data_IF_224073239360
#
_entry.id   IF_224073239360
#
_cell.length_a   1.000
_cell.length_b   1.000
_cell.length_c   1.000
_cell.angle_alpha   90.00
_cell.angle_beta   90.00
_cell.angle_gamma   90.00
#
_symmetry.space_group_name_H-M   'P 1'
#
loop_
_entity.id
_entity.type
_entity.pdbx_description
1 polymer ?
#
# COMPACT_ATOMS: atom_id res chain seq x y z
N UNK A 1 -39.67 0.48 15.57
CA UNK A 1 -40.39 0.24 13.92
C UNK A 1 -38.47 0.44 13.53
N UNK A 2 -38.25 -1.26 12.84
CA UNK A 2 -36.87 -0.84 11.63
C UNK A 2 -36.98 -0.25 10.62
N UNK A 3 -36.55 0.78 10.34
CA UNK A 3 -37.00 1.47 9.06
C UNK A 3 -35.76 0.99 7.63
N UNK A 4 -36.05 0.82 6.94
CA UNK A 4 -35.42 0.66 5.92
C UNK A 4 -34.59 2.12 5.34
N UNK A 5 -33.40 2.28 5.29
CA UNK A 5 -32.83 3.56 4.97
C UNK A 5 -31.76 3.89 3.78
N UNK A 6 -32.63 4.08 2.86
CA UNK A 6 -31.86 4.25 1.28
C UNK A 6 -31.34 5.94 1.28
N UNK A 7 -30.05 5.56 1.07
CA UNK A 7 -29.05 6.63 1.11
C UNK A 7 -29.31 7.72 0.60
N UNK A 8 -29.93 7.53 -1.09
CA UNK A 8 -29.82 8.36 -2.25
C UNK A 8 -31.79 9.08 -1.41
N UNK A 9 -32.45 8.62 -1.05
CA UNK A 9 -33.73 8.97 -0.74
C UNK A 9 -33.56 9.79 0.39
N UNK A 10 -32.58 9.45 1.48
CA UNK A 10 -32.37 10.50 2.62
C UNK A 10 -31.78 12.11 2.26
N UNK A 11 -30.69 11.40 1.44
CA UNK A 11 -30.26 12.84 0.97
C UNK A 11 -31.40 13.68 0.42
N UNK A 12 -31.83 13.15 -0.59
CA UNK A 12 -32.92 13.96 -1.26
C UNK A 12 -34.08 14.97 -0.80
N UNK A 13 -34.27 13.54 0.50
CA UNK A 13 -35.54 14.31 1.93
C UNK A 13 -34.66 15.63 2.08
N UNK A 14 -33.47 15.69 2.86
CA UNK A 14 -32.25 16.56 3.14
C UNK A 14 -32.22 17.53 2.50
N UNK A 15 -31.73 17.59 1.36
CA UNK A 15 -32.10 18.39 0.09
C UNK A 15 -33.25 19.06 0.04
N UNK A 16 -34.40 18.68 -0.50
CA UNK A 16 -35.59 19.29 -0.30
C UNK A 16 -36.25 19.92 0.55
N UNK A 17 -36.06 19.09 1.77
CA UNK A 17 -36.16 20.17 3.39
C UNK A 17 -35.34 21.05 3.64
N UNK A 18 -34.30 21.12 2.91
CA UNK A 18 -33.28 21.84 3.33
C UNK A 18 -32.41 21.39 4.74
N UNK A 19 -32.52 20.64 5.28
CA UNK A 19 -32.22 20.51 6.51
C UNK A 19 -31.13 19.68 7.06
N UNK A 20 -30.31 19.25 6.30
CA UNK A 20 -28.85 18.65 6.35
C UNK A 20 -28.03 19.65 7.34
N UNK A 21 -27.56 21.17 7.73
CA UNK A 21 -27.50 21.87 8.54
C UNK A 21 -28.38 22.08 9.89
N UNK A 22 -29.08 21.47 10.02
CA UNK A 22 -29.93 21.72 11.15
C UNK A 22 -29.70 19.66 11.90
N UNK A 23 -29.52 19.11 10.61
CA UNK A 23 -29.17 17.64 11.32
C UNK A 23 -27.81 17.56 11.51
N UNK A 24 -27.05 18.24 11.06
CA UNK A 24 -25.90 18.54 11.80
C UNK A 24 -25.96 19.25 13.61
N UNK A 25 -26.49 20.55 13.29
CA UNK A 25 -26.69 21.03 14.80
C UNK A 25 -27.39 19.98 16.00
N UNK A 26 -27.90 19.03 15.58
CA UNK A 26 -28.94 18.31 16.48
C UNK A 26 -27.68 16.98 16.69
N UNK A 27 -26.69 16.92 16.11
CA UNK A 27 -25.48 15.98 15.87
C UNK A 27 -24.59 16.41 17.03
N UNK A 28 -24.60 17.29 17.06
CA UNK A 28 -23.48 18.79 17.66
C UNK A 28 -22.28 18.63 16.91
N UNK A 29 -22.45 18.87 15.37
CA UNK A 29 -20.77 18.48 14.82
C UNK A 29 -21.03 20.09 14.06
N UNK A 30 -19.40 19.80 14.06
CA UNK A 30 -18.77 21.14 13.58
C UNK A 30 -18.89 22.43 14.05
N UNK A 31 -19.36 22.13 15.50
CA UNK A 31 -19.25 23.17 16.66
C UNK A 31 -19.39 24.87 15.95
N UNK A 32 -18.26 25.60 15.86
CA UNK A 32 -18.89 27.38 15.16
C UNK A 32 -20.28 27.26 14.10
N UNK A 33 -19.48 26.81 12.79
CA UNK A 33 -19.89 26.72 11.93
C UNK A 33 -21.24 26.27 11.44
N UNK A 34 -21.80 25.52 12.13
CA UNK A 34 -23.30 25.08 12.22
C UNK A 34 -24.13 26.09 13.13
N UNK A 35 -23.48 26.10 14.55
CA UNK A 35 -24.27 27.56 15.37
C UNK A 35 -24.26 28.71 14.92
N UNK A 36 -23.11 29.11 14.08
CA UNK A 36 -23.16 30.56 13.31
C UNK A 36 -23.45 30.62 12.34
N UNK A 37 -24.05 29.19 11.75
CA UNK A 37 -25.03 29.19 10.35
C UNK A 37 -26.00 30.26 10.15
N UNK A 38 -25.88 31.11 9.52
CA UNK A 38 -27.42 32.07 9.04
C UNK A 38 -27.54 31.93 7.65
N UNK A 39 -28.50 31.61 6.95
CA UNK A 39 -28.69 31.93 5.58
C UNK A 39 -28.10 32.99 5.30
N UNK A 40 -27.90 33.06 4.02
CA UNK A 40 -27.38 34.21 3.24
C UNK A 40 -26.00 35.37 4.01
N UNK A 41 -25.41 34.59 5.19
CA UNK A 41 -24.29 35.34 5.52
C UNK A 41 -23.24 34.05 5.60
N UNK A 42 -22.19 34.69 6.35
CA UNK A 42 -20.57 34.01 6.04
C UNK A 42 -20.75 33.54 7.35
N UNK A 43 -20.77 31.64 6.95
CA UNK A 43 -20.98 30.73 8.30
C UNK A 43 -19.17 30.98 8.91
N UNK A 44 -19.17 31.16 10.01
CA UNK A 44 -17.61 30.96 10.76
C UNK A 44 -16.69 29.60 10.57
N UNK A 45 -15.78 29.81 10.41
CA UNK A 45 -14.89 29.00 9.69
C UNK A 45 -14.44 27.61 11.67
N UNK A 46 -13.56 26.54 11.07
CA UNK A 46 -13.81 25.64 12.30
C UNK A 46 -12.85 24.40 11.79
N UNK A 47 -12.69 23.41 12.75
CA UNK A 47 -11.23 22.92 12.13
C UNK A 47 -11.57 22.08 11.12
N UNK A 48 -10.88 21.43 10.36
CA UNK A 48 -11.08 20.29 9.23
C UNK A 48 -11.46 19.32 9.91
N UNK A 49 -12.56 18.44 9.24
CA UNK A 49 -12.92 17.05 9.85
C UNK A 49 -12.10 16.09 9.64
N UNK A 50 -11.28 16.23 8.36
CA UNK A 50 -10.54 15.71 7.20
C UNK A 50 -9.04 15.37 8.19
N UNK A 51 -8.54 16.55 8.22
CA UNK A 51 -7.38 16.70 8.49
C UNK A 51 -6.73 17.81 9.69
N UNK A 52 -7.69 18.21 10.36
CA UNK A 52 -7.70 18.94 11.90
C UNK A 52 -7.37 20.56 11.69
N UNK A 53 -6.21 21.21 10.31
CA UNK A 53 -5.95 22.27 10.59
C UNK A 53 -4.70 22.81 11.52
N UNK A 54 -4.10 23.76 10.91
CA UNK A 54 -2.80 24.51 11.88
C UNK A 54 -3.83 25.25 12.87
N UNK A 55 -4.93 25.86 11.75
CA UNK A 55 -5.16 27.32 12.49
C UNK A 55 -6.47 27.05 13.39
N UNK A 56 -7.03 25.89 13.60
CA UNK A 56 -8.61 25.86 13.52
C UNK A 56 -10.14 25.96 12.71
N UNK A 57 -8.77 26.51 11.63
CA UNK A 57 -9.96 27.87 11.03
C UNK A 57 -9.92 27.03 9.17
N UNK A 58 -9.90 25.93 9.19
CA UNK A 58 -9.46 25.56 7.57
C UNK A 58 -11.04 25.25 7.33
N UNK A 59 -12.44 24.91 7.55
CA UNK A 59 -12.92 24.38 7.17
C UNK A 59 -14.42 25.19 7.65
N UNK A 60 -15.66 25.27 6.65
CA UNK A 60 -16.90 25.74 6.86
C UNK A 60 -18.20 25.37 6.10
N UNK A 61 -19.21 25.78 6.13
CA UNK A 61 -20.42 25.64 5.38
C UNK A 61 -20.40 26.99 5.05
N UNK A 62 -21.29 26.79 3.72
CA UNK A 62 -21.41 28.07 2.53
C UNK A 62 -23.10 27.70 2.01
N UNK A 63 -23.34 29.11 1.80
CA UNK A 63 -24.33 29.55 0.62
C UNK A 63 -24.18 30.35 -0.42
N UNK A 64 -23.78 29.40 -1.52
CA UNK A 64 -23.18 30.27 -2.76
C UNK A 64 -23.28 29.55 -3.51
N UNK A 65 -24.54 29.51 -4.55
CA UNK A 65 -25.28 29.11 -5.85
C UNK A 65 -25.66 27.39 -5.33
N UNK A 66 -24.94 26.92 -6.35
CA UNK A 66 -24.98 25.63 -6.71
C UNK A 66 -24.24 24.86 -5.06
N UNK A 67 -23.21 24.99 -4.24
CA UNK A 67 -22.87 24.82 -3.42
C UNK A 67 -23.47 25.39 -1.92
N UNK A 68 -24.61 24.97 -1.49
CA UNK A 68 -25.12 25.20 -0.52
C UNK A 68 -25.50 24.53 0.43
N UNK A 69 -24.53 24.71 1.73
CA UNK A 69 -24.82 23.45 2.69
C UNK A 69 -26.01 23.32 3.23
N UNK A 70 -27.37 23.95 3.17
CA UNK A 70 -28.41 23.69 3.83
C UNK A 70 -29.15 22.64 2.41
N UNK A 71 -29.46 22.77 1.08
CA UNK A 71 -29.71 22.14 -0.07
C UNK A 71 -28.54 21.10 -0.32
N UNK A 72 -27.36 20.28 0.15
CA UNK A 72 -26.75 19.68 -0.31
C UNK A 72 -25.88 19.27 0.82
N UNK A 73 -25.77 19.70 1.58
CA UNK A 73 -24.81 19.15 2.71
C UNK A 73 -23.18 19.43 2.44
N UNK A 74 -23.15 19.81 1.59
CA UNK A 74 -21.42 20.21 1.56
C UNK A 74 -21.01 20.68 2.37
N UNK A 75 -19.56 20.57 2.86
CA UNK A 75 -18.55 21.50 3.38
C UNK A 75 -17.31 21.67 2.67
N UNK A 76 -16.80 22.88 2.65
CA UNK A 76 -15.63 23.22 2.19
C UNK A 76 -14.32 23.64 3.17
N UNK A 77 -13.18 23.14 2.61
CA UNK A 77 -12.07 23.52 3.52
C UNK A 77 -10.82 23.50 2.26
N UNK A 78 -10.02 25.13 2.70
CA UNK A 78 -9.66 25.59 1.95
C UNK A 78 -8.49 24.41 0.85
N UNK A 79 -8.06 23.72 2.67
CA UNK A 79 -7.23 22.63 1.58
C UNK A 79 -7.22 21.26 1.05
N UNK A 80 -8.73 20.83 1.58
CA UNK A 80 -9.32 19.55 1.16
C UNK A 80 -10.21 19.32 -0.10
N UNK A 81 -10.46 20.97 -0.31
CA UNK A 81 -11.79 21.03 -1.06
C UNK A 81 -13.24 20.51 -0.70
N UNK A 82 -13.83 20.74 -1.77
CA UNK A 82 -15.23 20.46 -1.43
C UNK A 82 -15.96 19.21 -0.73
N UNK A 83 -16.22 19.02 -0.19
CA UNK A 83 -16.84 17.84 0.84
C UNK A 83 -18.30 16.81 0.68
N UNK A 84 -18.78 16.39 0.39
CA UNK A 84 -20.30 15.80 0.86
C UNK A 84 -20.60 15.48 2.03
N UNK A 85 -21.86 15.67 2.15
CA UNK A 85 -22.68 15.81 3.62
C UNK A 85 -22.12 14.76 4.40
N UNK A 86 -22.44 13.32 3.55
CA UNK A 86 -22.27 12.08 4.33
C UNK A 86 -20.40 11.68 4.48
N UNK A 87 -19.71 12.37 3.91
CA UNK A 87 -18.42 12.51 3.85
C UNK A 87 -17.75 12.98 4.78
N UNK A 88 -18.08 14.19 5.55
CA UNK A 88 -17.58 15.20 6.06
C UNK A 88 -18.25 15.08 7.49
N UNK A 89 -19.27 13.90 7.64
CA UNK A 89 -19.61 13.57 8.96
C UNK A 89 -19.08 12.30 8.93
N UNK A 90 -18.22 11.26 8.47
CA UNK A 90 -17.56 10.09 8.64
C UNK A 90 -16.31 10.55 9.06
N UNK A 91 -15.93 11.84 8.59
CA UNK A 91 -14.33 12.45 8.96
C UNK A 91 -14.37 13.10 10.12
N UNK A 92 -15.43 13.50 10.53
CA UNK A 92 -15.64 14.11 11.74
C UNK A 92 -16.05 12.98 13.00
N UNK A 93 -16.17 11.93 12.79
CA UNK A 93 -17.13 11.47 14.01
C UNK A 93 -16.43 9.96 13.89
N UNK A 94 -15.39 9.71 12.77
CA UNK A 94 -15.15 8.24 12.51
C UNK A 94 -16.21 7.25 12.34
N UNK A 95 -17.38 7.35 12.14
CA UNK A 95 -18.68 6.34 12.39
C UNK A 95 -18.68 5.59 10.79
N UNK A 96 -18.93 4.43 10.91
CA UNK A 96 -19.31 3.52 9.48
C UNK A 96 -20.47 4.28 8.50
N UNK A 97 -20.34 4.45 7.31
CA UNK A 97 -21.57 5.20 6.54
C UNK A 97 -22.82 4.40 7.00
N UNK A 98 -23.21 3.57 7.18
CA UNK A 98 -24.59 2.90 8.05
C UNK A 98 -24.68 3.78 8.99
N UNK A 99 -24.02 4.20 10.23
CA UNK A 99 -24.30 4.61 11.48
C UNK A 99 -24.41 6.36 10.93
N UNK A 100 -24.07 6.84 10.18
CA UNK A 100 -23.94 8.04 9.56
C UNK A 100 -25.35 7.99 8.76
N UNK A 101 -25.86 7.45 8.30
CA UNK A 101 -27.31 7.40 7.96
C UNK A 101 -28.34 7.58 8.88
N UNK A 102 -28.12 6.59 9.93
CA UNK A 102 -29.09 6.07 10.68
C UNK A 102 -28.79 7.26 12.15
N UNK A 103 -28.32 8.33 11.97
CA UNK A 103 -27.87 9.36 12.37
C UNK A 103 -28.55 10.27 11.83
N UNK A 104 -27.64 10.81 10.93
CA UNK A 104 -28.92 11.93 10.26
C UNK A 104 -30.34 11.56 10.34
N UNK A 105 -30.69 10.35 9.78
CA UNK A 105 -32.56 10.04 9.60
C UNK A 105 -32.82 10.22 11.03
N UNK A 106 -32.06 9.93 12.09
CA UNK A 106 -32.89 10.63 13.15
C UNK A 106 -32.93 11.97 13.46
N UNK A 107 -31.56 12.64 13.11
CA UNK A 107 -31.43 13.93 13.17
C UNK A 107 -32.26 15.09 12.40
N UNK A 108 -33.03 14.66 11.57
CA UNK A 108 -33.66 15.53 10.47
C UNK A 108 -35.05 14.90 10.84
N UNK A 109 -35.46 13.94 11.71
CA UNK A 109 -36.46 13.73 11.59
C UNK A 109 -37.43 12.73 10.16
N UNK A 110 -36.49 12.25 9.28
CA UNK A 110 -36.64 11.16 8.07
C UNK A 110 -37.26 10.69 9.14
N UNK A 111 -38.69 10.35 8.29
CA UNK A 111 -40.00 9.07 8.67
C UNK A 111 -39.94 9.37 10.54
N UNK A 112 -41.09 9.99 10.63
CA UNK A 112 -41.44 9.99 12.19
C UNK A 112 -41.52 8.76 12.84
N UNK A 113 -40.71 8.91 13.98
CA UNK A 113 -40.50 7.69 14.95
C UNK A 113 -39.60 6.79 14.42
N UNK A 114 -38.28 7.17 13.81
CA UNK A 114 -36.92 5.92 13.62
C UNK A 114 -36.09 6.43 14.76
N UNK A 115 -36.34 5.37 15.46
CA UNK A 115 -35.08 4.68 16.22
C UNK A 115 -33.85 3.67 16.17
N UNK A 116 -34.04 3.07 14.80
CA UNK A 116 -32.56 2.72 14.63
C UNK A 116 -33.28 1.90 13.27
N UNK A 117 -32.36 1.63 12.48
CA UNK A 117 -32.15 1.55 10.36
C UNK A 117 -31.61 0.85 10.12
N UNK A 118 -31.75 -0.21 8.79
CA UNK A 118 -31.39 -1.23 8.33
C UNK A 118 -30.72 -0.34 7.02
N UNK A 119 -29.73 -0.89 6.95
CA UNK A 119 -29.47 -0.16 5.66
C UNK A 119 -29.08 -1.12 4.62
N UNK A 120 -29.72 -0.36 3.53
CA UNK A 120 -29.80 -1.07 1.97
C UNK A 120 -28.56 -0.26 0.68
N UNK A 121 -28.24 -0.93 0.38
CA UNK A 121 -27.63 -0.28 -0.52
C UNK A 121 -28.44 0.16 -2.02
N UNK A 122 -28.87 0.83 -2.58
CA UNK A 122 -29.67 0.60 -4.19
C UNK A 122 -29.29 -0.87 -4.35
N UNK A 123 -29.84 -1.35 -5.46
CA UNK A 123 -29.92 -2.69 -5.99
C UNK A 123 -29.22 -2.64 -7.21
N UNK A 124 -27.99 -3.09 -7.72
CA UNK A 124 -26.45 -2.96 -8.82
C UNK A 124 -28.03 -3.13 -9.63
N UNK A 125 -27.78 -2.46 -11.31
CA UNK A 125 -28.34 -2.43 -12.30
C UNK A 125 -28.37 -3.83 -12.98
N UNK A 126 -28.83 -3.98 -14.12
CA UNK A 126 -28.76 -5.18 -15.32
C UNK A 126 -26.68 -5.05 -15.56
N UNK A 127 -26.96 -3.78 -15.91
CA UNK A 127 -25.44 -3.57 -16.85
C UNK A 127 -23.99 -3.50 -15.55
N UNK A 128 -24.55 -3.23 -14.22
CA UNK A 128 -23.37 -3.28 -13.32
C UNK A 128 -22.87 -4.62 -12.76
N UNK A 129 -24.58 -5.79 -12.29
CA UNK A 129 -23.97 -7.32 -12.26
C UNK A 129 -23.06 -7.54 -13.60
N UNK A 130 -23.68 -7.32 -14.72
CA UNK A 130 -23.04 -8.06 -15.80
C UNK A 130 -21.41 -8.22 -15.97
N UNK A 131 -21.32 -6.38 -15.57
CA UNK A 131 -19.62 -6.20 -15.37
C UNK A 131 -19.11 -6.32 -14.26
N UNK A 132 -19.60 -6.43 -13.15
CA UNK A 132 -19.04 -7.47 -12.37
C UNK A 132 -18.67 -8.67 -12.21
N UNK A 133 -19.55 -9.52 -13.18
CA UNK A 133 -19.48 -10.93 -13.45
C UNK A 133 -17.95 -11.07 -14.64
N UNK A 134 -18.37 -10.43 -15.56
CA UNK A 134 -17.32 -10.09 -16.43
C UNK A 134 -15.72 -9.87 -15.71
N UNK A 135 -15.94 -8.85 -15.07
CA UNK A 135 -14.62 -8.59 -14.24
C UNK A 135 -14.22 -9.90 -13.16
N UNK A 136 -15.21 -10.35 -12.49
CA UNK A 136 -15.10 -11.89 -11.91
C UNK A 136 -14.32 -12.53 -12.23
N UNK A 137 -14.67 -12.98 -13.65
CA UNK A 137 -14.26 -13.80 -14.91
C UNK A 137 -13.37 -13.71 -15.22
N UNK A 138 -12.99 -12.13 -15.69
CA UNK A 138 -11.12 -11.90 -16.15
C UNK A 138 -10.51 -12.05 -14.87
N UNK A 139 -11.03 -11.80 -13.65
CA UNK A 139 -9.59 -11.50 -12.23
C UNK A 139 -9.41 -13.64 -12.23
N UNK A 140 -9.86 -14.16 -12.21
CA UNK A 140 -10.27 -15.69 -12.04
C UNK A 140 -9.57 -16.08 -13.05
N UNK A 141 -9.41 -15.72 -14.23
CA UNK A 141 -8.73 -16.29 -15.21
C UNK A 141 -6.79 -15.62 -15.39
N UNK A 142 -7.03 -14.70 -14.59
CA UNK A 142 -5.38 -13.71 -14.58
C UNK A 142 -5.24 -14.96 -12.85
N UNK A 143 -5.94 -14.86 -11.99
CA UNK A 143 -5.35 -15.81 -10.93
C UNK A 143 -4.76 -16.98 -11.00
N UNK A 144 -5.82 -17.50 -11.64
CA UNK A 144 -5.27 -18.69 -12.07
C UNK A 144 -3.75 -18.82 -12.76
N UNK A 145 -3.79 -18.26 -14.26
CA UNK A 145 -2.39 -18.18 -14.79
C UNK A 145 -1.08 -17.38 -13.79
N UNK A 146 -1.38 -16.74 -12.58
CA UNK A 146 -0.43 -16.23 -11.76
C UNK A 146 -0.27 -17.40 -11.09
N UNK A 147 -0.98 -18.00 -10.42
CA UNK A 147 -0.57 -19.31 -9.67
C UNK A 147 -0.30 -20.45 -10.50
N UNK A 148 0.13 -20.75 -11.66
CA UNK A 148 0.29 -21.28 -12.55
C UNK A 148 1.70 -21.32 -13.01
N UNK A 149 2.47 -19.66 -12.93
CA UNK A 149 3.67 -19.77 -12.78
C UNK A 149 4.04 -19.52 -11.46
N UNK A 150 3.82 -19.50 -10.78
CA UNK A 150 4.30 -19.21 -9.39
C UNK A 150 4.56 -20.63 -9.31
N UNK A 151 3.97 -21.60 -9.24
CA UNK A 151 4.00 -23.14 -9.43
C UNK A 151 4.81 -23.76 -9.92
N UNK A 152 4.90 -23.23 -11.21
CA UNK A 152 6.23 -23.49 -11.94
C UNK A 152 7.34 -23.11 -11.61
N UNK A 153 7.55 -21.54 -10.96
CA UNK A 153 9.04 -21.53 -10.60
C UNK A 153 9.50 -21.88 -9.49
N UNK A 154 8.44 -22.48 -8.55
CA UNK A 154 8.78 -23.13 -7.31
C UNK A 154 9.39 -24.62 -7.91
N UNK A 155 8.44 -25.19 -8.41
CA UNK A 155 9.13 -26.78 -9.11
C UNK A 155 10.22 -26.81 -9.79
N UNK A 156 10.47 -26.17 -10.45
CA UNK A 156 11.64 -25.59 -11.11
C UNK A 156 12.67 -25.35 -9.82
N UNK A 157 12.85 -24.67 -9.05
CA UNK A 157 13.81 -24.64 -8.03
C UNK A 157 13.85 -25.87 -7.04
N UNK A 158 15.52 -25.55 -6.71
CA UNK A 158 15.91 -26.63 -5.95
C UNK A 158 15.93 -26.27 -4.47
N UNK A 159 15.50 -27.35 -3.83
CA UNK A 159 15.34 -27.79 -2.05
C UNK A 159 16.99 -27.23 -2.01
N UNK A 160 17.07 -26.13 -0.59
CA UNK A 160 18.92 -26.18 -0.14
C UNK A 160 19.31 -27.35 0.50
N UNK A 161 18.98 -28.81 0.77
CA UNK A 161 19.65 -29.83 1.13
C UNK A 161 20.57 -30.31 -0.47
N UNK A 162 20.22 -29.31 -1.74
CA UNK A 162 20.34 -30.06 -3.01
C UNK A 162 21.95 -29.23 -3.43
N UNK A 163 22.58 -30.53 -3.53
CA UNK A 163 24.04 -29.92 -4.26
C UNK A 163 23.88 -28.82 -5.06
N UNK A 164 23.05 -28.12 -6.40
CA UNK A 164 22.63 -27.74 -7.35
C UNK A 164 22.13 -26.54 -6.47
N UNK A 165 21.80 -26.46 -4.74
CA UNK A 165 21.00 -24.96 -4.17
C UNK A 165 22.45 -24.23 -3.69
N UNK A 166 23.84 -24.86 -3.80
CA UNK A 166 25.35 -24.37 -3.57
C UNK A 166 25.26 -22.53 -3.33
N UNK A 167 24.96 -22.02 -4.27
CA UNK A 167 24.90 -20.61 -4.49
C UNK A 167 24.44 -19.90 -3.34
N UNK A 168 22.63 -20.87 -3.05
CA UNK A 168 22.05 -20.18 -1.68
C UNK A 168 22.76 -20.43 -0.71
N UNK A 169 23.53 -21.39 -0.52
CA UNK A 169 24.13 -21.59 0.65
C UNK A 169 25.12 -21.23 1.30
N UNK A 170 25.64 -20.69 0.19
CA UNK A 170 26.63 -19.82 0.55
C UNK A 170 26.22 -18.68 -0.02
N UNK A 171 25.31 -17.82 -0.02
CA UNK A 171 24.93 -16.47 0.38
C UNK A 171 24.81 -16.55 1.93
N UNK A 172 23.94 -17.53 2.48
CA UNK A 172 23.56 -17.82 3.71
C UNK A 172 25.17 -17.88 4.72
N UNK A 173 25.62 -18.54 4.50
CA UNK A 173 27.31 -18.76 5.06
C UNK A 173 28.13 -17.36 4.94
N UNK A 174 28.11 -16.92 3.76
CA UNK A 174 28.74 -15.34 3.75
C UNK A 174 27.87 -14.70 4.64
N UNK A 175 26.74 -14.18 5.16
CA UNK A 175 26.39 -13.89 6.50
C UNK A 175 25.99 -14.50 8.13
N UNK A 176 27.19 -15.59 8.20
CA UNK A 176 26.82 -16.19 9.05
C UNK A 176 25.92 -17.09 9.70
N UNK A 177 24.75 -16.71 8.46
CA UNK A 177 23.50 -17.90 8.91
C UNK A 177 24.20 -19.22 8.55
N UNK A 178 23.87 -20.00 9.94
CA UNK A 178 24.67 -21.29 10.07
C UNK A 178 23.07 -22.10 10.67
N UNK A 179 21.85 -21.26 10.52
CA UNK A 179 20.15 -22.30 10.74
C UNK A 179 20.30 -23.20 10.21
N UNK A 180 20.02 -24.48 10.54
CA UNK A 180 19.45 -25.67 9.61
C UNK A 180 19.28 -25.79 8.15
N UNK A 181 19.62 -25.41 8.05
CA UNK A 181 19.57 -25.40 6.38
C UNK A 181 18.40 -26.29 5.48
N UNK A 182 18.92 -27.74 6.21
CA UNK A 182 17.75 -28.90 6.08
C UNK A 182 16.35 -28.39 6.98
N UNK A 183 15.81 -28.00 7.41
CA UNK A 183 14.91 -27.57 8.43
C UNK A 183 13.98 -26.53 7.20
N UNK A 184 14.65 -25.57 6.81
CA UNK A 184 14.01 -25.21 5.51
C UNK A 184 13.41 -25.38 4.37
N UNK A 185 13.75 -26.92 4.23
CA UNK A 185 13.68 -27.46 2.92
C UNK A 185 12.33 -27.36 2.19
N UNK A 186 11.49 -27.19 2.59
CA UNK A 186 10.27 -26.90 2.39
C UNK A 186 9.49 -25.75 1.93
N UNK A 187 10.25 -24.61 1.89
CA UNK A 187 9.64 -22.90 2.12
C UNK A 187 11.04 -22.28 1.53
N UNK A 188 12.28 -22.70 1.39
CA UNK A 188 13.31 -21.85 0.79
C UNK A 188 13.61 -22.68 -0.26
N UNK A 189 13.85 -21.83 -1.40
CA UNK A 189 14.50 -23.29 -2.46
C UNK A 189 15.43 -21.68 -3.26
N UNK A 190 16.48 -22.49 -4.17
CA UNK A 190 17.12 -21.80 -5.15
C UNK A 190 16.82 -22.07 -6.37
N UNK A 191 16.28 -20.88 -7.43
CA UNK A 191 15.85 -21.30 -8.89
C UNK A 191 17.19 -20.83 -9.49
N UNK A 192 17.82 -21.55 -10.25
CA UNK A 192 18.80 -21.44 -11.56
C UNK A 192 19.16 -20.06 -11.72
N UNK A 193 17.94 -19.60 -12.13
CA UNK A 193 17.72 -18.51 -13.19
C UNK A 193 16.31 -18.00 -13.24
N UNK A 194 16.01 -16.99 -12.20
CA UNK A 194 14.57 -16.04 -12.63
C UNK A 194 15.15 -15.58 -13.45
N UNK A 195 14.52 -14.86 -14.40
CA UNK A 195 14.28 -13.59 -15.55
C UNK A 195 13.80 -12.38 -14.49
N UNK A 196 15.15 -11.56 -14.45
CA UNK A 196 14.97 -10.27 -13.74
C UNK A 196 14.18 -9.44 -14.76
N UNK A 197 12.96 -8.82 -14.74
CA UNK A 197 12.46 -7.73 -15.12
C UNK A 197 12.18 -6.62 -14.64
N UNK A 198 12.83 -5.18 -14.85
CA UNK A 198 12.21 -3.37 -14.57
C UNK A 198 11.47 -2.85 -15.47
N UNK A 199 11.15 -1.61 -14.16
CA UNK A 199 10.40 -1.05 -15.10
C UNK A 199 10.56 0.15 -14.85
N UNK A 200 11.43 0.74 -15.94
CA UNK A 200 11.56 2.35 -16.15
C UNK A 200 10.50 3.40 -16.82
N UNK A 201 10.39 4.28 -16.09
CA UNK A 201 9.64 5.29 -16.15
C UNK A 201 10.09 6.80 -16.89
N UNK A 202 10.05 7.16 -18.04
CA UNK A 202 10.60 8.23 -18.65
C UNK A 202 9.11 9.51 -18.74
N UNK A 203 9.89 10.85 -18.17
CA UNK A 203 8.58 11.66 -18.44
C UNK A 203 8.84 12.09 -19.53
N UNK A 204 8.11 12.97 -20.55
CA UNK A 204 8.42 13.29 -21.24
C UNK A 204 7.03 14.62 -22.43
N UNK A 205 7.53 15.47 -22.95
CA UNK A 205 6.62 16.09 -24.02
C UNK A 205 6.39 15.42 -25.11
N UNK A 206 5.21 15.52 -25.29
CA UNK A 206 4.67 14.47 -26.51
C UNK A 206 4.65 15.72 -27.66
N UNK A 207 5.09 15.73 -29.08
CA UNK A 207 4.37 16.48 -30.20
C UNK A 207 3.56 15.78 -31.22
N UNK A 208 2.82 15.95 -31.40
CA UNK A 208 1.56 15.35 -32.13
C UNK A 208 2.14 15.62 -33.96
N UNK A 209 3.00 15.47 -34.63
CA UNK A 209 3.67 15.55 -35.83
C UNK A 209 2.98 15.03 -37.12
N UNK A 210 3.23 15.07 -38.44
CA UNK A 210 1.95 14.55 -39.68
C UNK A 210 2.79 13.42 -39.43
N UNK A 211 4.48 13.00 -39.28
CA UNK A 211 4.64 11.50 -39.27
C UNK A 211 4.29 10.45 -37.84
N UNK A 212 3.86 11.11 -37.50
CA UNK A 212 3.98 10.40 -35.98
C UNK A 212 4.21 11.21 -34.34
N UNK A 213 4.41 10.55 -33.51
CA UNK A 213 4.44 11.39 -32.59
C UNK A 213 6.86 11.23 -31.91
N UNK A 214 6.52 12.72 -31.90
CA UNK A 214 7.85 12.77 -30.98
C UNK A 214 7.83 12.86 -29.95
N UNK A 215 9.01 12.18 -29.17
CA UNK A 215 9.10 12.14 -27.83
C UNK A 215 10.46 13.32 -27.37
N UNK A 216 10.00 14.22 -25.95
CA UNK A 216 11.24 15.19 -25.93
C UNK A 216 10.85 14.36 -24.19
N UNK A 217 12.35 14.04 -23.67
CA UNK A 217 12.65 13.27 -22.99
C UNK A 217 13.16 14.22 -21.48
N UNK A 218 12.67 14.01 -20.20
CA UNK A 218 12.74 14.51 -19.32
C UNK A 218 13.54 13.84 -18.48
N UNK A 219 14.73 14.82 -17.48
CA UNK A 219 14.66 13.72 -16.14
C UNK A 219 14.13 14.56 -14.85
N UNK A 220 14.46 14.23 -14.04
CA UNK A 220 13.28 14.48 -12.54
C UNK A 220 13.43 15.62 -12.60
N UNK A 221 14.19 16.95 -12.99
CA UNK A 221 14.51 18.38 -12.74
C UNK A 221 14.21 19.03 -14.11
N UNK A 222 13.19 18.21 -14.95
CA UNK A 222 12.85 18.95 -16.02
C UNK A 222 14.31 19.28 -17.14
N UNK A 223 15.32 18.71 -17.18
CA UNK A 223 16.30 18.99 -18.32
C UNK A 223 16.30 17.71 -18.96
N UNK A 224 16.20 17.68 -20.45
CA UNK A 224 16.33 17.03 -21.67
C UNK A 224 17.20 16.02 -21.59
N UNK A 225 16.81 14.75 -21.76
CA UNK A 225 17.91 13.25 -21.95
C UNK A 225 16.95 12.84 -22.52
N UNK A 226 18.22 11.79 -22.92
CA UNK A 226 17.76 10.21 -23.99
C UNK A 226 16.55 9.59 -23.27
N UNK A 227 15.87 8.61 -24.59
CA UNK A 227 14.94 7.62 -24.25
C UNK A 227 15.00 6.91 -22.87
N UNK A 228 14.54 6.99 -22.00
CA UNK A 228 14.87 5.44 -21.18
C UNK A 228 15.36 3.86 -21.77
N UNK A 229 15.99 3.82 -20.95
CA UNK A 229 16.18 1.96 -21.40
C UNK A 229 15.16 1.28 -21.29
N UNK A 230 15.21 0.31 -22.78
CA UNK A 230 13.99 -0.76 -22.13
C UNK A 230 13.45 -0.44 -23.46
N UNK A 231 12.54 -1.70 -23.34
CA UNK A 231 10.98 -1.74 -24.39
C UNK A 231 10.28 -0.91 -24.20
N UNK A 232 9.51 -0.31 -24.61
CA UNK A 232 8.34 0.67 -24.77
C UNK A 232 6.81 -0.42 -25.00
N UNK A 233 6.29 0.27 -23.54
CA UNK A 233 5.16 -1.03 -22.95
C UNK A 233 3.55 -0.11 -23.56
N UNK A 234 3.48 0.98 -24.23
CA UNK A 234 2.18 1.73 -24.48
C UNK A 234 1.83 1.84 -25.62
N UNK A 235 0.92 1.34 -26.35
CA UNK A 235 0.52 2.03 -28.12
C UNK A 235 0.29 3.33 -27.61
N UNK A 236 0.36 4.09 -28.86
CA UNK A 236 -0.07 5.11 -29.26
C UNK A 236 -1.74 5.98 -28.53
N UNK A 237 -2.45 5.19 -28.24
CA UNK A 237 -3.36 5.46 -28.03
C UNK A 237 -3.71 5.85 -26.55
N UNK A 238 -3.10 4.90 -26.21
CA UNK A 238 -2.92 4.86 -24.41
C UNK A 238 -1.87 6.13 -23.96
N UNK A 239 -0.76 6.22 -24.36
CA UNK A 239 0.24 7.87 -23.78
C UNK A 239 -0.84 8.70 -24.37
N UNK A 240 -1.71 8.79 -25.40
CA UNK A 240 -2.19 10.36 -25.60
C UNK A 240 -3.09 10.35 -24.24
N UNK A 241 -4.17 9.41 -23.77
CA UNK A 241 -5.37 9.07 -23.39
C UNK A 241 -4.91 9.81 -21.99
N UNK A 242 -3.46 9.27 -21.70
CA UNK A 242 -3.43 9.37 -20.11
C UNK A 242 -1.83 10.69 -19.95
N UNK A 243 -1.87 11.61 -21.33
CA UNK A 243 -0.76 12.69 -20.79
C UNK A 243 -1.96 13.85 -20.90
N UNK A 244 -1.06 14.63 -20.33
CA UNK A 244 -1.91 16.06 -20.01
C UNK A 244 -1.78 17.38 -21.18
N UNK A 245 -2.88 18.43 -21.10
CA UNK A 245 -2.57 19.30 -22.11
C UNK A 245 -0.86 19.89 -21.20
N UNK A 246 -0.37 21.51 -22.25
CA UNK A 246 0.93 21.99 -21.41
C UNK A 246 0.54 22.60 -20.47
N UNK A 247 -1.11 23.24 -19.99
CA UNK A 247 -1.71 24.30 -18.83
C UNK A 247 -1.71 23.92 -17.93
N UNK A 248 -1.68 22.15 -17.67
CA UNK A 248 -2.30 21.47 -16.90
C UNK A 248 -1.51 21.84 -15.32
N UNK A 249 -2.05 21.67 -14.15
CA UNK A 249 -0.94 22.50 -13.09
C UNK A 249 0.25 21.09 -13.09
N UNK A 250 -0.02 19.86 -13.46
CA UNK A 250 0.87 19.10 -13.60
C UNK A 250 1.87 18.37 -14.18
N UNK A 251 1.82 19.94 -15.12
CA UNK A 251 3.05 19.82 -16.55
C UNK A 251 3.80 20.88 -16.29
N UNK A 252 4.17 21.58 -15.00
CA UNK A 252 4.63 22.75 -14.95
C UNK A 252 6.19 21.98 -14.94
N UNK A 253 6.83 20.56 -14.63
CA UNK A 253 7.69 20.43 -15.08
C UNK A 253 8.15 20.44 -16.20
N UNK A 254 7.29 20.10 -17.89
CA UNK A 254 7.51 20.18 -18.87
C UNK A 254 7.55 21.72 -19.54
N UNK A 255 6.51 22.74 -18.54
CA UNK A 255 6.69 23.85 -18.90
C UNK A 255 8.33 24.48 -18.78
N UNK A 256 8.47 24.46 -17.70
CA UNK A 256 9.95 24.64 -16.67
C UNK A 256 11.11 24.41 -17.71
N UNK A 257 10.72 23.12 -18.63
CA UNK A 257 11.80 22.31 -19.03
C UNK A 257 11.67 23.00 -20.53
N UNK A 258 10.92 23.48 -21.33
CA UNK A 258 10.60 24.15 -22.40
C UNK A 258 11.57 25.35 -22.26
N UNK A 259 10.88 25.98 -21.02
CA UNK A 259 12.01 27.96 -20.80
C UNK A 259 13.08 27.46 -20.83
N UNK A 260 13.60 26.46 -20.61
CA UNK A 260 14.83 26.28 -20.48
C UNK A 260 15.85 25.39 -21.72
N UNK A 261 15.16 25.61 -23.03
CA UNK A 261 15.30 24.35 -24.02
C UNK A 261 16.43 25.69 -24.90
N UNK A 262 17.26 25.38 -25.78
CA UNK A 262 17.21 26.06 -27.08
C UNK A 262 15.66 26.53 -27.89
N UNK A 263 15.90 27.73 -28.61
CA UNK A 263 14.77 28.36 -29.19
C UNK A 263 14.19 27.81 -30.47
N UNK A 264 14.96 26.93 -30.91
CA UNK A 264 14.81 25.95 -32.19
C UNK A 264 13.78 24.82 -31.70
N UNK A 265 14.04 24.40 -30.34
CA UNK A 265 13.37 23.03 -29.94
C UNK A 265 11.92 23.68 -29.49
N UNK A 266 11.79 24.92 -28.79
CA UNK A 266 11.05 25.79 -28.25
C UNK A 266 9.68 26.09 -29.64
N UNK A 267 10.12 26.26 -30.54
CA UNK A 267 9.17 26.41 -32.00
C UNK A 267 9.11 25.39 -32.59
N UNK A 268 9.99 23.89 -32.53
CA UNK A 268 9.49 22.99 -32.79
C UNK A 268 8.17 22.24 -31.87
N UNK A 269 8.46 22.55 -30.75
CA UNK A 269 7.47 21.95 -29.62
C UNK A 269 6.38 22.86 -29.72
N UNK A 270 5.81 24.27 -30.33
CA UNK A 270 5.25 25.24 -30.38
C UNK A 270 3.88 25.52 -31.93
N UNK A 271 4.66 24.77 -32.90
CA UNK A 271 4.46 23.99 -33.61
C UNK A 271 3.64 23.20 -34.04
N UNK A 272 3.62 22.03 -32.74
CA UNK A 272 2.38 21.16 -33.09
C UNK A 272 1.82 20.77 -31.84
N UNK A 273 0.84 20.32 -31.91
CA UNK A 273 -0.10 19.85 -30.55
C UNK A 273 0.80 19.02 -29.72
N UNK A 274 1.32 19.95 -28.20
CA UNK A 274 2.40 19.31 -27.75
C UNK A 274 1.28 18.84 -26.11
N UNK A 275 1.80 17.59 -25.86
CA UNK A 275 0.68 17.22 -24.05
C UNK A 275 2.66 16.88 -23.56
N UNK A 276 1.91 16.32 -21.97
CA UNK A 276 2.94 16.25 -20.79
C UNK A 276 2.58 14.75 -20.45
N UNK A 277 3.37 14.06 -20.68
CA UNK A 277 3.14 12.42 -20.30
C UNK A 277 4.23 12.46 -18.93
N UNK A 278 3.55 11.89 -17.76
CA UNK A 278 4.49 12.17 -16.69
C UNK A 278 5.19 10.52 -16.48
N UNK A 279 4.84 9.58 -16.90
CA UNK A 279 5.46 8.78 -16.88
C UNK A 279 6.00 7.15 -17.93
N UNK A 280 6.11 7.68 -19.15
CA UNK A 280 6.20 6.57 -19.63
C UNK A 280 6.59 4.81 -19.76
N UNK A 281 5.95 4.03 -19.44
CA UNK A 281 6.89 2.60 -19.32
C UNK A 281 7.67 2.33 -19.88
N UNK A 282 8.22 2.24 -19.65
CA UNK A 282 9.95 1.17 -20.59
C UNK A 282 10.10 -0.48 -19.82
N UNK A 283 10.02 -1.46 -20.16
CA UNK A 283 10.43 -2.54 -19.63
C UNK A 283 12.02 -3.00 -19.90
N UNK A 284 12.63 -3.13 -18.85
CA UNK A 284 13.81 -3.36 -19.07
C UNK A 284 14.19 -4.65 -18.53
N UNK A 285 14.81 -5.93 -19.39
CA UNK A 285 15.43 -7.33 -19.15
C UNK A 285 16.43 -7.27 -18.70
N UNK A 286 16.81 -7.41 -17.40
CA UNK A 286 18.33 -7.72 -17.17
C UNK A 286 18.68 -9.00 -16.95
N UNK A 287 18.03 -10.11 -18.17
CA UNK A 287 18.10 -11.56 -17.85
C UNK A 287 18.02 -12.23 -16.80
N UNK A 288 18.47 -13.63 -17.08
CA UNK A 288 18.58 -14.27 -15.62
C UNK A 288 19.39 -14.24 -14.94
N UNK A 289 18.99 -14.22 -13.18
CA UNK A 289 19.53 -14.40 -12.08
C UNK A 289 19.35 -15.64 -10.94
N UNK A 290 20.44 -16.75 -10.43
CA UNK A 290 20.01 -17.13 -9.63
C UNK A 290 18.99 -16.38 -8.34
N UNK A 291 18.05 -17.07 -8.14
CA UNK A 291 17.14 -16.57 -6.93
C UNK A 291 16.77 -17.41 -5.75
N UNK A 292 17.07 -17.12 -4.83
CA UNK A 292 16.26 -17.20 -3.34
C UNK A 292 14.97 -17.52 -3.36
N UNK A 293 13.93 -18.40 -4.15
CA UNK A 293 12.89 -17.97 -3.38
C UNK A 293 12.10 -18.54 -2.01
N UNK A 294 11.49 -17.67 -1.45
CA UNK A 294 10.68 -18.28 -0.88
C UNK A 294 9.34 -18.24 -0.37
N UNK A 295 8.38 -18.97 0.20
CA UNK A 295 7.02 -19.33 -0.33
C UNK A 295 6.46 -18.96 0.68
N UNK A 296 4.98 -17.80 0.29
CA UNK A 296 4.79 -17.16 0.89
C UNK A 296 3.04 -18.00 1.07
N UNK A 297 2.85 -17.52 2.38
CA UNK A 297 1.04 -18.19 2.88
C UNK A 297 0.33 -17.14 3.43
N UNK A 298 -0.78 -17.64 3.14
CA UNK A 298 -2.19 -16.27 4.01
C UNK A 298 -1.81 -17.72 5.66
N UNK A 299 -2.63 -16.68 6.24
CA UNK A 299 -3.17 -17.29 7.31
C UNK A 299 -3.48 -18.54 7.90
N UNK A 300 -4.42 -18.87 6.64
CA UNK A 300 -5.02 -20.59 6.42
C UNK A 300 -3.34 -21.92 6.14
N UNK A 301 -2.43 -20.97 6.03
CA UNK A 301 -0.99 -21.96 5.56
C UNK A 301 -1.57 -21.90 3.46
N UNK A 302 -2.57 -21.65 2.79
CA UNK A 302 -2.56 -22.03 1.44
C UNK A 302 -0.98 -20.99 1.19
N UNK A 303 -0.34 -21.34 -0.03
CA UNK A 303 0.56 -20.43 -0.70
C UNK A 303 -0.01 -19.55 -1.47
N UNK A 304 0.09 -18.54 -1.67
CA UNK A 304 -0.44 -17.42 -2.36
C UNK A 304 0.53 -16.52 -3.36
N UNK A 305 2.03 -16.45 -2.89
CA UNK A 305 2.96 -16.00 -3.86
C UNK A 305 4.34 -16.29 -3.51
N UNK A 306 5.33 -15.81 -4.25
CA UNK A 306 7.05 -15.75 -3.83
C UNK A 306 7.42 -14.77 -3.30
N UNK A 307 8.54 -14.80 -2.45
CA UNK A 307 9.27 -13.33 -2.52
C UNK A 307 10.60 -14.18 -3.60
N UNK A 308 11.61 -12.94 -3.77
CA UNK A 308 12.72 -13.28 -4.57
C UNK A 308 13.81 -12.44 -3.91
N UNK A 309 14.79 -13.08 -3.62
CA UNK A 309 16.14 -12.65 -3.79
C UNK A 309 17.13 -13.13 -4.37
N UNK A 310 17.20 -11.83 -5.37
CA UNK A 310 18.53 -11.85 -6.32
C UNK A 310 19.37 -11.94 -5.83
N UNK A 311 20.58 -13.08 -6.33
CA UNK A 311 21.79 -13.57 -6.13
C UNK A 311 22.96 -13.74 -7.27
N UNK A 312 23.96 -14.00 -6.61
CA UNK A 312 24.62 -14.13 -7.64
C UNK A 312 25.37 -15.73 -7.58
N UNK A 313 25.86 -16.52 -8.30
CA UNK A 313 26.37 -17.89 -8.31
C UNK A 313 27.44 -17.90 -7.12
N UNK A 314 28.14 -17.00 -6.53
CA UNK A 314 29.13 -16.77 -5.55
C UNK A 314 28.46 -16.45 -4.39
N UNK A 315 27.18 -16.06 -4.35
CA UNK A 315 26.29 -16.26 -2.98
C UNK A 315 26.49 -14.57 -2.76
N UNK A 316 26.88 -13.59 -3.43
CA UNK A 316 26.64 -12.22 -3.21
C UNK A 316 25.01 -11.62 -3.59
N UNK A 317 24.49 -10.18 -3.53
CA UNK A 317 23.61 -9.96 -4.05
C UNK A 317 23.24 -9.11 -5.11
N UNK A 318 23.00 -10.15 -5.59
CA UNK A 318 22.99 -9.61 -7.35
C UNK A 318 23.01 -7.85 -7.66
N UNK A 319 23.77 -7.64 -8.87
CA UNK A 319 23.94 -6.12 -9.23
C UNK A 319 22.57 -6.23 -9.99
N UNK A 320 21.28 -5.81 -9.39
CA UNK A 320 20.03 -5.49 -10.21
C UNK A 320 19.53 -4.43 -9.35
N UNK A 321 18.59 -3.49 -9.92
CA UNK A 321 18.11 -2.41 -9.47
C UNK A 321 17.08 -2.85 -7.85
N UNK A 322 16.83 -3.41 -7.44
CA UNK A 322 16.19 -4.02 -6.80
C UNK A 322 16.23 -5.70 -6.04
N UNK A 323 17.21 -6.07 -5.24
CA UNK A 323 17.32 -7.23 -5.19
C UNK A 323 16.75 -8.35 -4.97
N UNK A 324 15.43 -7.56 -3.80
CA UNK A 324 14.31 -8.37 -2.95
C UNK A 324 13.11 -7.71 -3.83
N UNK A 325 12.44 -8.82 -4.80
CA UNK A 325 11.14 -8.18 -5.35
C UNK A 325 10.16 -9.49 -4.70
N UNK A 326 8.73 -9.29 -5.13
CA UNK A 326 7.64 -9.88 -4.81
C UNK A 326 7.27 -10.49 -6.17
N UNK A 327 6.69 -11.66 -6.66
CA UNK A 327 5.62 -12.10 -7.51
C UNK A 327 4.43 -11.77 -7.44
N UNK A 328 3.68 -11.58 -8.39
CA UNK A 328 2.10 -11.66 -8.00
C UNK A 328 1.41 -12.30 -7.58
N UNK A 329 0.41 -12.19 -6.74
CA UNK A 329 -0.08 -12.61 -5.89
C UNK A 329 -1.57 -13.41 -6.38
N UNK A 330 -2.65 -14.10 -6.46
CA UNK A 330 -3.79 -13.85 -7.01
C UNK A 330 -4.52 -12.87 -5.95
N UNK A 331 -5.57 -12.32 -6.59
CA UNK A 331 -6.57 -11.33 -6.25
C UNK A 331 -7.28 -11.88 -4.65
N UNK A 332 -7.66 -13.37 -5.34
CA UNK A 332 -8.69 -13.86 -4.17
C UNK A 332 -8.00 -14.63 -3.02
N UNK A 333 -5.96 -14.26 -2.85
CA UNK A 333 -5.68 -14.70 -1.44
C UNK A 333 -4.59 -13.41 -1.64
N UNK A 334 -4.89 -12.34 -0.57
CA UNK A 334 -4.20 -11.16 -0.36
C UNK A 334 -3.07 -11.60 0.20
N UNK A 335 -1.39 -11.00 -0.33
CA UNK A 335 -0.09 -11.25 0.61
C UNK A 335 -0.68 -10.81 1.71
N UNK A 336 -1.14 -9.82 2.01
CA UNK A 336 -1.56 -9.01 3.30
C UNK A 336 -1.86 -9.67 4.30
N UNK A 337 -1.95 -9.80 5.31
CA UNK A 337 -1.64 -10.71 6.65
C UNK A 337 -0.92 -11.87 6.65
N UNK A 338 -0.07 -12.23 5.44
CA UNK A 338 0.58 -13.54 5.23
C UNK A 338 1.56 -13.80 5.76
N UNK A 339 3.02 -14.42 5.66
CA UNK A 339 3.92 -14.64 6.37
C UNK A 339 4.75 -15.67 5.31
N UNK A 340 6.23 -15.84 5.30
CA UNK A 340 7.29 -16.86 4.57
C UNK A 340 7.08 -17.67 6.36
N UNK A 341 6.46 -18.88 6.68
CA UNK A 341 5.90 -19.89 7.38
C UNK A 341 6.86 -20.74 7.73
N UNK A 342 8.08 -20.50 8.08
CA UNK A 342 9.40 -21.61 8.20
C UNK A 342 9.42 -22.69 8.81
N UNK A 343 8.53 -22.62 10.74
CA UNK A 343 8.21 -23.15 11.59
C UNK A 343 6.53 -23.33 11.20
N UNK A 344 6.07 -24.80 11.92
CA UNK A 344 4.82 -24.90 12.37
C UNK A 344 4.45 -23.52 13.01
N UNK A 345 3.08 -23.10 13.15
CA UNK A 345 2.60 -21.99 14.95
C UNK A 345 3.01 -22.77 15.57
N UNK A 346 3.60 -22.04 17.04
CA UNK A 346 4.00 -22.67 18.42
C UNK A 346 3.26 -21.23 19.25
N UNK A 347 3.43 -21.56 20.36
CA UNK A 347 2.72 -20.74 21.82
C UNK A 347 3.69 -19.80 21.76
N UNK A 348 5.12 -19.70 21.50
CA UNK A 348 6.29 -18.49 21.27
C UNK A 348 6.46 -18.76 20.01
N UNK A 349 6.47 -17.45 19.04
CA UNK A 349 6.70 -16.97 17.48
C UNK A 349 7.52 -16.26 17.47
N UNK A 350 8.91 -16.52 16.53
CA UNK A 350 9.42 -14.78 16.49
C UNK A 350 8.70 -14.41 14.68
N UNK A 351 8.94 -13.16 14.62
CA UNK A 351 8.38 -12.73 13.48
C UNK A 351 9.89 -11.42 13.16
N UNK A 352 9.93 -11.19 11.93
CA UNK A 352 10.55 -10.32 11.77
C UNK A 352 10.40 -9.39 9.93
N UNK A 353 10.93 -8.71 9.94
CA UNK A 353 10.72 -8.28 8.24
C UNK A 353 11.17 -8.90 7.22
N UNK A 354 12.18 -9.43 7.27
CA UNK A 354 12.77 -10.23 6.40
C UNK A 354 13.33 -11.57 6.42
N UNK A 355 13.69 -12.31 5.51
CA UNK A 355 13.95 -13.67 5.91
C UNK A 355 15.24 -14.03 6.08
N UNK A 356 15.97 -12.67 5.65
CA UNK A 356 17.55 -12.62 6.37
C UNK A 356 17.69 -12.13 8.19
N UNK A 357 17.29 -11.29 7.95
CA UNK A 357 16.83 -11.22 9.75
C UNK A 357 16.27 -12.07 10.68
N UNK A 358 15.04 -12.61 10.36
CA UNK A 358 14.94 -13.94 10.91
C UNK A 358 15.86 -15.02 10.80
N UNK A 359 16.31 -15.73 10.05
CA UNK A 359 17.53 -16.72 10.21
C UNK A 359 18.45 -16.41 10.43
N UNK A 360 18.69 -14.82 10.79
CA UNK A 360 19.86 -14.73 11.68
C UNK A 360 19.54 -14.75 13.35
N UNK A 361 18.43 -14.38 13.81
CA UNK A 361 17.96 -14.50 14.99
C UNK A 361 17.53 -16.23 15.32
N UNK A 362 17.21 -16.79 14.28
CA UNK A 362 17.26 -17.72 14.23
C UNK A 362 18.30 -18.95 14.31
N UNK A 363 19.37 -17.80 13.60
CA UNK A 363 20.93 -18.64 14.29
C UNK A 363 21.57 -18.45 15.35
N UNK A 364 21.16 -17.09 15.52
CA UNK A 364 22.06 -16.44 16.84
C UNK A 364 20.93 -16.89 18.36
N UNK A 365 19.61 -17.23 18.56
CA UNK A 365 18.85 -17.82 19.47
C UNK A 365 18.36 -18.95 19.28
N UNK A 366 17.98 -19.57 18.60
CA UNK A 366 17.04 -20.78 18.25
C UNK A 366 15.65 -20.77 18.25
N UNK A 367 15.28 -18.92 18.21
CA UNK A 367 14.23 -19.15 17.76
C UNK A 367 13.75 -19.04 16.73
N UNK A 368 12.68 -20.16 16.55
CA UNK A 368 11.91 -20.29 15.20
C UNK A 368 10.83 -19.06 15.12
N UNK A 369 10.27 -18.94 13.63
CA UNK A 369 9.60 -17.50 13.65
C UNK A 369 9.26 -17.86 12.12
N UNK A 370 8.49 -16.63 11.60
CA UNK A 370 8.10 -16.42 10.03
C UNK A 370 8.40 -15.03 9.87
N UNK A 371 8.51 -14.91 8.29
CA UNK A 371 9.18 -13.67 7.92
C UNK A 371 8.22 -12.87 6.89
N UNK A 372 7.85 -11.57 7.33
CA UNK A 372 6.69 -10.61 7.28
C UNK A 372 7.06 -9.69 5.86
N UNK A 373 7.98 -10.41 5.30
CA UNK A 373 8.51 -9.58 3.59
C UNK A 373 8.67 -8.20 3.53
N UNK A 374 8.05 -7.30 4.04
CA UNK A 374 8.59 -5.84 4.20
C UNK A 374 7.81 -5.42 5.26
N UNK A 375 8.58 -4.27 5.90
CA UNK A 375 7.20 -3.07 6.98
C UNK A 375 6.13 -3.11 6.84
N UNK A 376 6.09 -2.45 5.44
CA UNK A 376 4.10 -2.38 5.42
C UNK A 376 3.13 -3.83 5.70
N UNK A 377 3.99 -5.12 5.20
CA UNK A 377 2.86 -6.25 5.35
C UNK A 377 3.11 -6.92 6.79
N UNK A 378 4.73 -6.44 7.59
CA UNK A 378 4.34 -6.98 8.76
C UNK A 378 3.25 -5.83 9.82
N UNK A 379 3.46 -4.45 9.36
CA UNK A 379 1.87 -3.95 10.10
C UNK A 379 1.08 -4.80 9.95
N UNK A 380 0.49 -4.75 9.05
CA UNK A 380 -0.76 -5.76 8.57
C UNK A 380 -0.86 -7.33 8.73
N UNK A 381 0.10 -7.94 9.46
CA UNK A 381 0.15 -9.58 9.57
C UNK A 381 -1.14 -10.05 10.36
N UNK A 382 -1.30 -11.21 10.53
CA UNK A 382 -2.40 -12.00 11.20
C UNK A 382 -1.85 -13.00 12.10
N UNK A 383 -2.06 -12.73 13.05
CA UNK A 383 -1.67 -14.18 14.40
C UNK A 383 -2.34 -14.93 13.80
N UNK A 384 -1.74 -16.25 13.90
CA UNK A 384 -2.33 -17.62 13.83
C UNK A 384 -2.71 -17.88 15.08
N UNK A 385 -4.10 -18.72 14.75
CA UNK A 385 -4.09 -19.46 16.05
C UNK A 385 -3.44 -20.58 16.72
N UNK A 386 -3.37 -20.14 18.53
CA UNK A 386 -2.88 -21.12 19.62
C UNK A 386 -1.19 -20.42 19.47
N UNK A 387 -0.80 -19.24 18.91
CA UNK A 387 0.32 -17.84 19.40
C UNK A 387 -0.03 -17.42 20.50
N UNK A 388 0.45 -17.16 21.68
CA UNK A 388 0.73 -16.63 23.06
C UNK A 388 1.20 -15.32 22.95
N UNK A 389 2.37 -15.71 22.74
CA UNK A 389 3.71 -14.57 22.60
C UNK A 389 4.13 -14.42 21.15
N UNK A 390 4.21 -13.28 20.89
CA UNK A 390 5.11 -12.74 19.51
C UNK A 390 6.28 -11.75 20.20
N UNK A 391 7.53 -12.42 19.72
CA UNK A 391 8.89 -11.48 19.76
C UNK A 391 8.62 -11.26 17.64
N UNK A 392 8.87 -9.18 18.16
CA UNK A 392 8.93 -8.92 17.03
C UNK A 392 10.27 -8.44 16.66
N UNK A 393 11.13 -8.80 15.57
CA UNK A 393 12.59 -8.51 15.41
C UNK A 393 12.32 -7.46 14.51
N UNK A 394 12.34 -5.93 14.61
CA UNK A 394 12.35 -5.17 13.92
C UNK A 394 13.59 -4.80 13.42
N UNK A 395 13.67 -4.26 11.98
CA UNK A 395 15.04 -3.74 11.44
C UNK A 395 15.27 -1.96 12.06
N UNK A 396 16.59 -1.85 12.29
CA UNK A 396 16.83 -0.36 13.04
C UNK A 396 16.03 1.12 12.13
N UNK A 397 15.07 1.10 11.15
CA UNK A 397 14.91 1.93 10.01
C UNK A 397 13.90 2.87 10.96
N UNK A 398 12.99 4.05 9.93
CA UNK A 398 11.84 4.18 10.50
C UNK A 398 10.72 3.97 10.28
N UNK A 399 10.95 2.59 9.08
CA UNK A 399 9.80 2.25 8.72
C UNK A 399 8.94 1.00 9.46
N UNK A 400 10.03 0.36 9.72
CA UNK A 400 10.60 -1.14 10.21
C UNK A 400 9.62 -0.76 11.65
N UNK A 401 10.70 0.55 12.95
CA UNK A 401 9.54 1.45 14.36
C UNK A 401 8.17 1.27 13.92
N UNK A 402 7.77 1.87 12.59
CA UNK A 402 6.49 2.58 12.91
C UNK A 402 5.41 1.09 12.74
N UNK A 403 5.86 0.86 11.59
CA UNK A 403 5.24 -1.10 11.63
C UNK A 403 4.98 -1.94 12.80
N UNK A 404 6.32 -2.17 13.37
CA UNK A 404 6.60 -2.79 14.50
C UNK A 404 5.34 -2.41 15.58
N UNK A 405 5.38 -1.05 15.99
CA UNK A 405 4.67 -0.32 16.88
C UNK A 405 3.11 -0.66 16.33
N UNK A 406 2.79 -0.41 14.73
CA UNK A 406 1.35 -0.95 14.61
C UNK A 406 1.19 -2.39 14.84
N UNK A 407 1.72 -3.31 14.43
CA UNK A 407 1.79 -4.93 14.78
C UNK A 407 1.87 -4.77 16.40
N UNK A 408 2.63 -4.37 17.07
CA UNK A 408 2.61 -4.76 18.21
C UNK A 408 1.21 -4.17 19.26
N UNK A 409 0.30 -2.95 18.36
CA UNK A 409 -1.07 -2.34 19.20
C UNK A 409 -2.10 -3.28 18.33
N UNK A 410 -2.23 -4.09 17.49
CA UNK A 410 -2.85 -5.23 17.14
C UNK A 410 -3.22 -5.91 17.56
N UNK A 411 -1.72 -7.34 17.93
CA UNK A 411 -1.91 -7.94 18.92
C UNK A 411 -1.79 -8.07 20.05
N UNK A 412 -1.44 -7.13 20.77
CA UNK A 412 -2.13 -6.71 22.13
C UNK A 412 -3.71 -6.50 22.25
N UNK A 413 -4.01 -6.21 21.23
CA UNK A 413 -5.46 -5.77 20.85
C UNK A 413 -6.25 -7.07 20.99
N UNK A 414 -5.45 -8.01 20.33
CA UNK A 414 -6.03 -9.61 20.38
C UNK A 414 -5.74 -10.34 21.29
N UNK A 415 -5.06 -9.74 22.49
CA UNK A 415 -4.97 -10.46 23.80
C UNK A 415 -3.49 -11.51 23.86
N UNK A 416 -2.69 -11.40 22.63
CA UNK A 416 -1.45 -11.60 22.54
C UNK A 416 -0.43 -11.14 23.08
N UNK A 417 0.40 -11.42 23.88
CA UNK A 417 1.72 -11.14 24.70
C UNK A 417 2.58 -10.45 23.27
N UNK A 418 3.75 -9.27 23.62
CA UNK A 418 4.67 -8.81 22.90
C UNK A 418 5.79 -8.64 23.10
N UNK A 419 6.84 -8.92 22.66
CA UNK A 419 8.16 -8.33 22.65
C UNK A 419 8.83 -7.58 21.56
N UNK A 420 9.41 -6.27 21.50
CA UNK A 420 9.74 -5.67 20.56
C UNK A 420 11.36 -6.11 20.63
N UNK A 421 11.95 -6.49 19.39
CA UNK A 421 13.56 -6.64 19.43
C UNK A 421 14.39 -5.55 18.91
N UNK A 422 14.63 -4.50 18.93
CA UNK A 422 15.38 -3.65 18.30
C UNK A 422 16.74 -3.60 18.29
N UNK A 423 17.66 -3.58 17.00
CA UNK A 423 19.06 -3.58 17.22
C UNK A 423 19.77 -2.55 17.48
N UNK A 424 18.74 -1.16 18.46
CA UNK A 424 19.36 -0.21 18.91
C UNK A 424 19.84 -0.20 20.06
N UNK A 425 18.63 -1.66 20.89
CA UNK A 425 19.43 -2.30 21.89
C UNK A 425 20.81 -2.73 22.35
N UNK A 426 20.94 -3.26 21.68
CA UNK A 426 22.94 -3.34 21.51
C UNK A 426 23.47 -2.25 21.04
N UNK A 427 23.27 -1.62 19.76
CA UNK A 427 23.94 -0.41 19.24
C UNK A 427 23.10 0.77 19.40
N UNK A 428 22.88 1.50 20.54
CA UNK A 428 21.85 2.86 19.68
C UNK A 428 22.32 3.94 18.56
N UNK A 429 23.47 3.74 18.25
CA UNK A 429 24.06 4.88 17.18
C UNK A 429 24.20 4.48 16.25
N UNK A 430 23.91 2.60 15.74
CA UNK A 430 24.17 2.47 14.61
C UNK A 430 22.77 1.90 13.67
N UNK A 431 22.91 1.99 12.44
CA UNK A 431 21.95 1.87 11.06
C UNK A 431 21.71 0.10 11.20
N UNK A 432 22.55 -0.62 11.65
CA UNK A 432 23.15 -1.76 11.68
C UNK A 432 21.79 -2.83 11.79
N UNK A 433 21.41 -3.39 10.48
CA UNK A 433 20.53 -4.84 10.93
C UNK A 433 20.77 -5.97 11.81
N UNK A 434 19.43 -6.96 11.90
CA UNK A 434 20.07 -8.26 12.68
C UNK A 434 21.19 -8.75 12.20
N UNK A 435 21.48 -8.64 11.02
CA UNK A 435 22.07 -9.22 10.52
C UNK A 435 23.63 -8.88 10.44
N UNK A 436 23.86 -7.90 10.07
CA UNK A 436 25.07 -7.32 10.84
C UNK A 436 25.66 -7.45 12.30
N UNK A 437 24.44 -7.37 12.94
CA UNK A 437 24.95 -7.61 14.47
C UNK A 437 25.22 -9.11 14.82
N UNK A 438 24.77 -9.98 14.18
CA UNK A 438 25.43 -11.08 13.58
C UNK A 438 26.94 -11.42 13.04
N UNK A 439 26.96 -10.83 12.11
CA UNK A 439 28.64 -10.85 11.34
C UNK A 439 29.42 -9.99 11.97
N UNK A 440 29.01 -9.25 12.65
CA UNK A 440 30.54 -7.92 13.42
C UNK A 440 30.33 -8.31 14.66
N UNK A 441 29.50 -8.65 15.25
CA UNK A 441 29.61 -9.03 17.21
C UNK A 441 29.21 -10.71 17.65
N UNK A 442 28.88 -11.19 16.68
CA UNK A 442 28.58 -13.10 16.69
C UNK A 442 26.98 -13.11 17.78
N UNK A 443 26.37 -14.30 18.13
CA UNK A 443 25.46 -15.16 18.56
C UNK A 443 25.08 -14.07 19.58
N UNK A 444 25.93 -14.45 20.41
CA UNK A 444 25.96 -13.50 22.01
C UNK A 444 25.52 -12.66 22.80
N UNK A 445 25.63 -11.61 21.37
CA UNK A 445 25.34 -10.27 21.98
C UNK A 445 23.45 -10.00 21.70
N UNK A 446 22.95 -10.72 21.29
CA UNK A 446 21.40 -11.06 20.95
C UNK A 446 20.99 -11.26 22.05
N UNK A 447 19.71 -10.56 22.50
CA UNK A 447 19.18 -10.48 23.94
C UNK A 447 18.89 -12.20 23.52
N UNK A 448 18.61 -12.64 24.65
CA UNK A 448 18.49 -14.56 25.22
C UNK A 448 17.55 -14.78 26.33
N UNK A 449 17.53 -13.60 27.15
CA UNK A 449 17.40 -13.99 28.65
C UNK A 449 15.72 -14.10 28.73
N UNK A 450 14.77 -15.01 28.99
CA UNK A 450 13.83 -15.68 29.29
C UNK A 450 12.70 -15.58 28.54
N UNK A 451 12.85 -16.52 27.53
CA UNK A 451 11.71 -16.99 26.45
C UNK A 451 10.54 -17.19 27.28
N UNK A 452 11.15 -18.50 27.91
CA UNK A 452 10.15 -19.14 28.52
C UNK A 452 9.68 -18.97 29.83
N UNK A 453 10.21 -18.04 30.88
CA UNK A 453 9.70 -17.76 32.44
C UNK A 453 8.41 -16.84 32.52
N UNK A 454 7.42 -16.78 30.96
CA UNK A 454 6.22 -16.04 31.43
C UNK A 454 5.39 -16.57 29.95
N UNK A 455 5.58 -17.56 29.78
CA UNK A 455 4.52 -17.71 29.18
C UNK A 455 3.34 -19.07 29.80
#
# INVERSE_FOLDING_TARGET
>A
MHYEIVADDLAAYLNDNRLWVEAYKHLGLFGDATRGFIPGKKAPKTSCPKHGGRSGEAFGLIHRGKLDSEATGVGVCNSCGVMSGFTIVMEETNWPFPKVLEQLAIASGYMDGITSGVFSPPPKSPTQLAWEKERAEEDARRDQAVAKKNAQLWDEAWPLTKPQAEPAIRYLRNRQILSKVASLGGEVRLHPGVRYIDMNYGQCIITLEPHGMRYWWLDKNGHKTTQPDGVFQSTQKELIKEAVDLTHPSAKLARLAISQMPDHIKEAIASHKAVFHKGVAFKLDLGKHPCILCRIRDPSGKPVSLHQTFITSDGQKALVPKVKKLRPSVSTAPISGGAVQLCPPTPVLAVAEGLETLLSVESATGMQGWGLLNATLMGNWIVCMGVKHVYIWEDADAAGEVNAAKLEKNLLSAGIKVTRCNPKLIRPESDMDWNDILVNFGPDVFPHRDWLQHV
#
